data_IF_048063362148
#
_entry.id   IF_048063362148
#
_cell.length_a   1.000
_cell.length_b   1.000
_cell.length_c   1.000
_cell.angle_alpha   90.00
_cell.angle_beta   90.00
_cell.angle_gamma   90.00
#
_symmetry.space_group_name_H-M   'P 1'
#
loop_
_entity.id
_entity.type
_entity.pdbx_description
1 polymer ?
#
# COMPACT_ATOMS: atom_id res chain seq x y z
N UNK A 1 29.63 -2.91 20.06
CA UNK A 1 28.68 -3.26 19.48
C UNK A 1 28.72 -2.73 17.71
N UNK A 2 28.74 -4.41 16.82
CA UNK A 2 29.12 -4.02 15.87
C UNK A 2 27.29 -4.13 15.04
N UNK A 3 26.77 -2.90 14.24
CA UNK A 3 25.38 -2.88 13.54
C UNK A 3 25.66 -3.49 12.48
N UNK A 4 24.69 -4.43 12.65
CA UNK A 4 24.60 -5.38 11.24
C UNK A 4 23.20 -4.58 10.66
N UNK A 5 23.73 -3.90 8.90
CA UNK A 5 23.22 -3.47 8.49
C UNK A 5 22.52 -3.95 7.39
N UNK A 6 21.50 -4.81 7.78
CA UNK A 6 20.54 -5.27 6.74
C UNK A 6 20.46 -4.94 5.60
N UNK A 7 21.24 -5.12 4.13
CA UNK A 7 20.69 -5.28 3.20
C UNK A 7 20.70 -4.06 2.09
N UNK A 8 21.70 -3.53 2.03
CA UNK A 8 21.61 -3.06 0.70
C UNK A 8 22.14 -4.55 -0.44
N UNK A 9 21.11 -4.47 -0.81
CA UNK A 9 20.74 -5.69 -2.02
C UNK A 9 19.52 -6.40 -2.40
N UNK A 10 18.56 -5.11 -3.14
CA UNK A 10 17.82 -5.21 -4.10
C UNK A 10 17.44 -4.06 -4.90
N UNK A 11 18.02 -2.99 -4.76
CA UNK A 11 18.09 -1.60 -4.99
C UNK A 11 18.11 -1.99 -6.81
N UNK A 12 18.51 -2.50 -7.07
CA UNK A 12 19.62 -2.41 -8.69
C UNK A 12 18.60 -3.27 -9.50
N UNK A 13 17.38 -4.30 -9.16
CA UNK A 13 16.56 -4.77 -9.73
C UNK A 13 15.41 -4.17 -10.12
N UNK A 14 14.77 -2.80 -9.05
CA UNK A 14 13.31 -2.32 -9.03
C UNK A 14 13.53 -1.32 -10.45
N UNK A 15 12.45 -1.62 -11.33
CA UNK A 15 13.18 -0.94 -12.70
C UNK A 15 11.88 0.82 -12.47
N UNK A 16 11.45 1.28 -11.40
CA UNK A 16 10.71 1.80 -10.95
C UNK A 16 12.09 3.03 -10.31
N UNK A 17 11.57 4.89 -10.77
CA UNK A 17 13.16 5.40 -10.21
C UNK A 17 12.82 5.56 -8.32
N UNK A 18 13.60 5.73 -8.01
CA UNK A 18 13.59 5.70 -6.61
C UNK A 18 12.42 6.57 -6.02
N UNK A 19 12.01 7.70 -6.64
CA UNK A 19 10.74 8.46 -5.79
C UNK A 19 9.32 7.61 -6.03
N UNK A 20 9.21 6.66 -6.76
CA UNK A 20 8.38 5.95 -7.01
C UNK A 20 8.31 4.10 -6.77
N UNK A 21 9.11 3.85 -5.66
CA UNK A 21 9.10 2.82 -5.27
C UNK A 21 7.74 2.40 -4.04
N UNK A 22 7.61 3.31 -3.72
CA UNK A 22 6.32 3.28 -2.57
C UNK A 22 7.54 3.80 -1.45
N UNK A 23 7.13 3.54 -0.09
CA UNK A 23 7.51 3.86 1.04
C UNK A 23 6.23 3.20 2.01
N UNK A 24 7.50 2.55 3.05
CA UNK A 24 7.23 2.12 4.60
C UNK A 24 8.08 1.58 4.93
N UNK A 25 8.15 0.84 6.18
CA UNK A 25 9.11 0.32 6.92
C UNK A 25 8.53 -1.11 7.97
N UNK A 26 9.14 -2.13 7.53
CA UNK A 26 9.20 -3.07 8.16
C UNK A 26 8.89 -3.35 9.82
N UNK A 27 9.98 -2.12 10.02
CA UNK A 27 9.72 -1.95 11.69
C UNK A 27 8.82 -0.97 12.23
N UNK A 28 8.14 -0.63 11.79
CA UNK A 28 6.38 0.31 11.89
C UNK A 28 5.34 -1.16 11.92
N UNK A 29 5.64 -2.32 12.04
CA UNK A 29 4.94 -3.31 12.40
C UNK A 29 5.47 -4.17 13.41
N UNK A 30 4.97 -4.96 14.51
CA UNK A 30 5.40 -5.86 15.29
C UNK A 30 5.58 -7.44 14.84
N UNK A 31 5.80 -8.30 15.26
CA UNK A 31 6.03 -9.58 14.47
C UNK A 31 4.67 -10.17 14.49
N UNK A 32 3.80 -9.99 14.65
CA UNK A 32 2.27 -10.57 13.73
C UNK A 32 2.00 -9.42 12.71
N UNK A 33 3.08 -8.90 12.74
CA UNK A 33 2.25 -7.19 10.78
C UNK A 33 1.45 -6.69 11.92
N UNK A 34 1.42 -6.11 13.01
CA UNK A 34 0.27 -5.57 13.10
C UNK A 34 1.17 -4.42 13.43
N UNK A 35 0.20 -2.98 12.97
CA UNK A 35 0.95 -1.83 12.94
C UNK A 35 1.21 -1.72 14.77
N UNK A 36 1.98 -1.11 14.97
CA UNK A 36 2.99 -0.73 16.42
C UNK A 36 2.07 0.36 16.69
N UNK A 37 1.87 1.30 16.35
CA UNK A 37 0.76 2.68 16.43
C UNK A 37 -0.41 2.64 15.72
N UNK A 38 -1.42 2.82 16.58
CA UNK A 38 -2.41 3.54 16.06
C UNK A 38 -2.87 4.92 15.87
N UNK A 39 -2.35 5.84 16.22
CA UNK A 39 -2.20 6.99 15.94
C UNK A 39 -1.67 7.94 14.55
N UNK A 40 -1.77 7.25 13.38
CA UNK A 40 -1.68 8.14 12.12
C UNK A 40 -0.04 7.51 11.99
N UNK A 41 0.48 6.61 12.77
CA UNK A 41 2.41 7.04 12.35
C UNK A 41 2.71 5.87 11.24
N UNK A 42 1.70 4.85 11.30
CA UNK A 42 2.04 3.32 10.29
C UNK A 42 1.10 3.99 8.61
N UNK A 43 1.95 3.91 8.04
CA UNK A 43 1.65 4.67 6.47
C UNK A 43 2.13 3.83 5.21
N UNK A 44 1.43 3.63 4.16
CA UNK A 44 2.32 2.52 3.19
C UNK A 44 2.15 3.24 2.11
N UNK A 45 3.20 3.99 1.42
CA UNK A 45 2.71 4.91 0.15
C UNK A 45 3.26 3.67 -1.20
N UNK A 46 2.21 3.92 -1.99
CA UNK A 46 1.87 2.45 -2.90
C UNK A 46 3.22 2.66 -3.93
N UNK A 47 4.00 2.19 -4.60
CA UNK A 47 4.38 1.80 -5.64
C UNK A 47 3.87 2.13 -7.03
N UNK A 48 4.63 2.69 -8.28
CA UNK A 48 4.37 3.44 -9.57
C UNK A 48 3.02 4.30 -9.83
N UNK A 49 2.99 5.05 -8.81
CA UNK A 49 1.65 6.10 -8.85
C UNK A 49 2.40 6.93 -10.21
N UNK A 50 3.11 7.63 -10.33
CA UNK A 50 3.70 8.08 -11.01
C UNK A 50 3.00 7.87 -12.85
N UNK A 51 2.77 6.31 -12.68
CA UNK A 51 1.92 5.92 -14.11
C UNK A 51 0.94 6.31 -14.43
N UNK A 52 0.10 6.64 -13.23
CA UNK A 52 -1.22 6.58 -12.97
C UNK A 52 -1.75 7.80 -12.55
N UNK A 53 -1.34 8.83 -12.72
CA UNK A 53 -1.53 10.42 -12.24
C UNK A 53 -3.12 10.76 -12.41
N UNK A 54 -3.81 10.35 -14.15
CA UNK A 54 -4.83 10.58 -14.31
C UNK A 54 -5.64 10.02 -13.97
N UNK A 55 -5.50 8.68 -13.15
CA UNK A 55 -6.61 8.17 -12.78
C UNK A 55 -6.79 8.83 -11.34
N UNK A 56 -5.68 9.11 -10.46
CA UNK A 56 -5.34 9.47 -9.22
C UNK A 56 -6.23 11.04 -9.12
N UNK A 57 -5.59 12.13 -9.96
CA UNK A 57 -6.60 12.87 -10.32
C UNK A 57 -7.90 12.76 -10.68
N UNK A 58 -8.48 11.80 -11.23
CA UNK A 58 -9.48 11.82 -11.43
C UNK A 58 -10.48 11.26 -10.16
N UNK A 59 -9.74 9.95 -9.59
CA UNK A 59 -10.31 9.92 -8.10
C UNK A 59 -10.57 10.98 -7.30
N UNK A 60 -9.49 12.13 -7.62
CA UNK A 60 -9.49 13.34 -6.18
C UNK A 60 -10.36 14.10 -6.80
N UNK A 61 -10.55 14.09 -8.10
CA UNK A 61 -11.65 14.92 -8.47
C UNK A 61 -13.04 14.66 -8.48
N UNK A 62 -13.84 13.51 -7.67
CA UNK A 62 -14.78 13.60 -6.40
C UNK A 62 -15.12 13.78 -6.08
N UNK A 63 -13.61 14.08 -5.16
CA UNK A 63 -13.88 14.91 -3.92
C UNK A 63 -14.76 14.31 -2.38
N UNK A 64 -14.13 12.73 -2.83
CA UNK A 64 -14.33 12.31 -1.29
C UNK A 64 -13.75 11.87 -0.49
N UNK A 65 -14.30 12.34 0.95
CA UNK A 65 -13.31 12.18 2.42
C UNK A 65 -12.86 10.75 2.23
N UNK A 66 -13.74 10.02 2.39
CA UNK A 66 -13.77 8.31 2.83
C UNK A 66 -13.24 7.71 1.04
N UNK A 67 -11.69 7.54 1.46
CA UNK A 67 -11.45 6.66 0.09
C UNK A 67 -10.28 5.15 1.22
N UNK A 68 -10.69 4.26 0.05
CA UNK A 68 -10.65 2.86 0.27
C UNK A 68 -9.75 2.26 -0.73
N UNK A 69 -8.50 1.67 -0.62
CA UNK A 69 -7.86 0.89 -1.44
C UNK A 69 -8.49 -1.15 -1.26
N UNK A 70 -8.58 -1.29 -2.66
CA UNK A 70 -9.27 -2.57 -3.73
C UNK A 70 -8.11 -3.09 -3.45
N UNK A 71 -7.69 -4.08 -3.31
CA UNK A 71 -6.01 -5.09 -3.64
C UNK A 71 -6.61 -6.28 -2.96
N UNK A 72 -6.84 -7.17 -4.59
CA UNK A 72 -6.85 -8.51 -4.61
C UNK A 72 -5.75 -8.94 -3.71
N UNK A 73 -5.84 -10.51 -2.88
CA UNK A 73 -5.47 -11.33 -2.87
C UNK A 73 -4.79 -11.74 -3.54
N UNK A 74 -3.22 -12.51 -3.51
CA UNK A 74 -2.48 -13.24 -4.15
C UNK A 74 -2.96 -14.63 -4.38
N UNK A 75 -3.42 -15.32 -5.47
CA UNK A 75 -3.49 -16.70 -5.48
C UNK A 75 -2.21 -17.47 -5.13
N UNK A 76 -1.95 -18.72 -5.42
CA UNK A 76 -1.10 -19.71 -5.38
C UNK A 76 0.06 -20.12 -6.48
N UNK A 77 -0.70 -19.25 -7.63
CA UNK A 77 -0.05 -19.12 -8.88
C UNK A 77 0.92 -18.04 -8.93
N UNK A 78 -0.18 -16.82 -8.41
CA UNK A 78 0.76 -15.67 -8.40
C UNK A 78 1.68 -15.36 -7.53
N UNK A 79 1.75 -15.97 -6.19
CA UNK A 79 2.98 -16.34 -5.14
C UNK A 79 4.12 -17.15 -5.84
N UNK A 80 3.67 -18.27 -6.66
CA UNK A 80 4.62 -18.80 -7.12
C UNK A 80 5.43 -17.86 -7.89
N UNK A 81 5.09 -17.37 -8.75
CA UNK A 81 5.96 -16.34 -9.52
C UNK A 81 5.98 -15.00 -8.71
N UNK A 82 5.86 -14.61 -7.84
CA UNK A 82 5.90 -13.29 -7.05
C UNK A 82 5.34 -12.36 -8.02
N UNK A 83 4.44 -12.20 -8.16
CA UNK A 83 3.25 -11.50 -8.88
C UNK A 83 3.29 -10.12 -7.98
N UNK A 84 3.20 -8.74 -8.59
CA UNK A 84 3.00 -7.71 -7.96
C UNK A 84 1.48 -8.15 -7.51
N UNK A 85 1.40 -7.14 -6.63
CA UNK A 85 -0.21 -6.76 -5.74
C UNK A 85 -0.34 -5.33 -6.49
N UNK A 86 -1.59 -5.38 -7.18
CA UNK A 86 -2.21 -3.96 -7.92
C UNK A 86 -2.80 -3.79 -7.33
N UNK A 87 -2.81 -2.16 -6.27
CA UNK A 87 -3.36 -0.96 -5.98
C UNK A 87 -4.95 -0.60 -7.07
N UNK A 88 -6.30 -0.93 -6.63
CA UNK A 88 -6.99 0.25 -7.02
C UNK A 88 -7.60 0.91 -5.84
N UNK A 89 -8.51 2.22 -6.07
CA UNK A 89 -9.00 2.49 -5.09
C UNK A 89 -10.72 2.73 -5.01
N UNK A 90 -11.52 2.65 -4.03
CA UNK A 90 -12.97 2.53 -3.93
C UNK A 90 -13.03 4.09 -3.42
N UNK A 91 -13.87 4.98 -3.93
CA UNK A 91 -14.52 5.78 -3.90
C UNK A 91 -15.98 6.25 -4.66
N UNK A 92 -16.62 6.98 -3.87
CA UNK A 92 -18.01 7.31 -4.36
C UNK A 92 -18.75 6.14 -5.03
N UNK A 93 -18.95 5.17 -4.75
CA UNK A 93 -19.24 3.43 -4.67
C UNK A 93 -18.96 3.01 -5.97
N UNK A 94 -17.89 3.51 -6.80
CA UNK A 94 -16.88 2.99 -7.46
C UNK A 94 -15.45 2.34 -7.31
N UNK A 95 -15.08 1.44 -7.98
CA UNK A 95 -13.62 0.96 -8.14
C UNK A 95 -13.09 2.01 -8.80
N UNK A 96 -11.87 2.55 -8.67
CA UNK A 96 -10.79 2.92 -9.82
C UNK A 96 -10.11 1.88 -10.93
N UNK A 97 -9.44 2.61 -12.22
CA UNK A 97 -9.25 1.86 -12.72
C UNK A 97 -7.58 2.05 -11.92
N UNK A 98 -6.88 0.56 -11.97
CA UNK A 98 -4.98 0.62 -11.49
C UNK A 98 -4.43 1.91 -10.92
N UNK A 99 -3.89 1.86 -9.97
CA UNK A 99 -3.42 3.57 -9.29
C UNK A 99 -1.98 2.79 -8.94
N UNK A 100 -1.70 2.21 -8.86
CA UNK A 100 0.09 1.62 -8.60
C UNK A 100 0.04 0.14 -8.22
N UNK A 101 0.86 -0.26 -7.49
CA UNK A 101 1.19 -1.65 -6.92
C UNK A 101 1.83 -1.75 -4.87
N UNK A 102 1.33 -2.21 -4.46
CA UNK A 102 2.49 -2.47 -3.09
C UNK A 102 3.55 -2.60 -3.29
N UNK A 103 4.14 -2.25 -2.43
CA UNK A 103 5.68 -2.02 -2.49
C UNK A 103 6.26 -3.52 -2.38
N UNK A 104 7.41 -3.82 -3.12
CA UNK A 104 8.14 -4.96 -2.41
C UNK A 104 8.58 -5.24 -1.17
N UNK A 105 8.46 -6.12 -0.80
CA UNK A 105 8.98 -6.55 0.47
C UNK A 105 7.89 -6.66 1.61
N UNK A 106 6.85 -5.64 1.44
CA UNK A 106 5.68 -4.77 1.97
C UNK A 106 4.30 -5.84 1.95
N UNK A 107 3.99 -6.85 0.55
CA UNK A 107 2.80 -7.22 0.47
C UNK A 107 2.48 -8.41 1.56
N UNK A 108 3.03 -9.11 2.17
CA UNK A 108 2.99 -10.11 3.47
C UNK A 108 2.13 -8.48 4.63
N UNK A 109 2.69 -7.86 4.74
CA UNK A 109 1.83 -6.80 5.79
C UNK A 109 0.58 -5.96 5.24
N UNK A 110 0.64 -6.22 3.82
CA UNK A 110 -0.92 -5.35 3.38
C UNK A 110 -1.72 -7.11 3.26
N UNK A 111 -1.20 -8.27 2.95
CA UNK A 111 -2.35 -9.51 2.96
C UNK A 111 -2.78 -9.74 4.83
N UNK A 112 -1.52 -9.27 5.82
CA UNK A 112 -2.20 -9.89 7.48
C UNK A 112 -3.39 -8.74 7.20
N UNK A 113 -3.19 -7.41 7.25
CA UNK A 113 -3.81 -6.80 7.19
C UNK A 113 -5.21 -6.79 6.49
N UNK A 114 -5.54 -7.70 5.44
CA UNK A 114 -6.39 -7.68 4.52
C UNK A 114 -7.19 -9.16 5.40
N UNK A 115 -6.57 -9.76 5.70
CA UNK A 115 -7.21 -11.37 6.57
C UNK A 115 -7.54 -10.74 7.89
N UNK A 116 -7.06 -9.15 8.41
CA UNK A 116 -7.52 -8.97 10.17
C UNK A 116 -9.03 -8.50 9.64
N UNK A 117 -8.63 -7.76 8.53
CA UNK A 117 -10.29 -7.13 8.12
C UNK A 117 -11.26 -7.69 7.97
N UNK A 118 -11.41 -8.84 7.43
CA UNK A 118 -12.01 -9.83 6.68
C UNK A 118 -12.33 -10.72 8.07
N UNK A 119 -11.27 -11.05 8.87
CA UNK A 119 -11.69 -12.05 10.54
C UNK A 119 -12.51 -11.74 11.14
N UNK A 120 -12.37 -9.64 11.20
CA UNK A 120 -13.38 -8.91 12.22
C UNK A 120 -14.97 -8.64 11.65
N UNK A 121 -14.79 -9.15 10.47
CA UNK A 121 -15.60 -9.13 9.51
C UNK A 121 -16.07 -7.62 8.85
N UNK A 122 -15.13 -7.27 8.70
CA UNK A 122 -15.31 -5.86 8.00
C UNK A 122 -14.83 -6.03 6.62
N UNK A 123 -15.35 -5.07 5.55
CA UNK A 123 -14.71 -4.99 4.35
C UNK A 123 -13.35 -5.20 4.39
N UNK A 124 -12.73 -6.33 3.42
CA UNK A 124 -11.73 -6.60 3.03
C UNK A 124 -10.55 -5.62 2.01
N UNK A 125 -10.56 -3.93 2.77
CA UNK A 125 -10.26 -2.54 2.17
C UNK A 125 -9.36 -1.87 3.20
N UNK A 126 -8.32 -1.24 2.67
CA UNK A 126 -7.52 -0.94 3.52
C UNK A 126 -7.69 1.17 3.48
N UNK A 127 -7.60 1.74 4.48
CA UNK A 127 -8.31 2.97 4.53
C UNK A 127 -7.27 3.72 3.45
N UNK A 128 -7.48 5.02 3.13
CA UNK A 128 -6.43 5.37 1.65
C UNK A 128 -6.31 6.69 1.72
N UNK A 129 -5.62 7.36 1.36
CA UNK A 129 -5.64 8.69 0.87
C UNK A 129 -4.88 9.11 -0.02
N UNK A 130 -5.26 10.40 -0.85
CA UNK A 130 -4.42 10.69 -1.96
C UNK A 130 -3.45 11.51 -1.67
N UNK A 131 -2.23 12.19 -1.75
CA UNK A 131 -1.71 13.22 -0.95
C UNK A 131 -0.44 13.78 -2.35
N UNK A 132 -0.20 14.53 -2.34
CA UNK A 132 0.81 15.65 -3.46
C UNK A 132 2.14 15.59 -2.54
N UNK A 133 2.84 15.00 -3.68
CA UNK A 133 4.48 14.78 -3.03
C UNK A 133 4.91 15.43 -4.15
N UNK A 134 6.10 16.89 -3.98
CA UNK A 134 6.92 17.72 -4.89
C UNK A 134 6.06 17.37 -6.11
N UNK A 135 4.99 17.67 -6.27
CA UNK A 135 3.68 18.15 -7.68
C UNK A 135 3.04 17.14 -7.99
N UNK A 136 3.46 15.46 -7.48
CA UNK A 136 3.12 14.47 -7.89
C UNK A 136 1.69 13.77 -7.18
N UNK A 137 0.71 13.23 -7.64
CA UNK A 137 -0.27 12.75 -6.84
C UNK A 137 0.63 11.15 -6.47
N UNK A 138 0.60 11.11 -5.10
CA UNK A 138 0.74 9.53 -4.53
C UNK A 138 -0.33 9.09 -3.69
N UNK A 139 -0.66 7.55 -3.79
CA UNK A 139 -1.56 7.12 -2.72
C UNK A 139 -0.92 6.47 -1.42
N UNK A 140 -1.33 6.74 0.20
CA UNK A 140 -0.72 6.72 1.47
C UNK A 140 -1.91 5.53 1.71
N UNK A 141 -1.69 4.49 1.88
CA UNK A 141 -2.57 3.25 3.06
C UNK A 141 -2.50 2.80 3.92
N UNK A 142 -2.87 4.06 5.04
CA UNK A 142 -3.35 4.44 6.41
C UNK A 142 -3.66 2.72 7.10
N UNK A 143 -2.39 2.33 7.42
CA UNK A 143 -2.26 0.85 8.00
C UNK A 143 -2.48 0.90 9.34
N UNK A 144 -2.06 1.74 10.05
CA UNK A 144 -2.85 2.28 11.37
C UNK A 144 -4.14 1.70 11.57
N UNK A 145 -4.86 2.27 10.73
CA UNK A 145 -6.42 1.87 11.22
C UNK A 145 -6.74 0.20 10.75
N UNK A 146 -5.70 -0.65 10.50
CA UNK A 146 -5.78 -1.89 10.44
C UNK A 146 -5.34 -2.90 11.24
N UNK A 147 -5.01 -2.45 12.77
CA UNK A 147 -4.82 -3.15 13.38
C UNK A 147 -5.73 -3.96 14.04
N UNK A 148 -7.07 -3.36 14.26
CA UNK A 148 -8.12 -3.97 15.24
C UNK A 148 -8.67 -3.18 16.22
#
# INVERSE_FOLDING_TARGET
MKLFSFGRGRDDQNPLPANDRGSGKLDDYDYDLLPKSRRGETLLGIADSASHQDELARVLALGEDEITAVIPRRTLEEERVDAPMPVRLFANHRPSDLVGYVPRGLENVVDAALSRLSEAGKQPRVPARIVTVKGALRVQLLMHETRG
#
